data_IF_430116305623
#
_entry.id   IF_430116305623
#
_cell.length_a   1.000
_cell.length_b   1.000
_cell.length_c   1.000
_cell.angle_alpha   90.00
_cell.angle_beta   90.00
_cell.angle_gamma   90.00
#
_symmetry.space_group_name_H-M   'P 1'
#
loop_
_entity.id
_entity.type
_entity.pdbx_description
1 polymer ?
#
# COMPACT_ATOMS: atom_id res chain seq x y z
N UNK A 1 71.86 4.38 19.32
CA UNK A 1 71.22 3.61 18.12
C UNK A 1 69.78 4.06 17.89
N UNK A 2 70.35 4.10 16.29
CA UNK A 2 68.95 5.01 15.36
C UNK A 2 68.01 4.10 15.32
N UNK A 3 66.88 4.29 15.25
CA UNK A 3 65.54 4.02 15.13
C UNK A 3 64.56 4.96 14.00
N UNK A 4 64.18 4.95 12.69
CA UNK A 4 63.57 5.43 12.22
C UNK A 4 62.33 4.90 12.04
N UNK A 5 61.12 5.31 12.08
CA UNK A 5 59.80 5.28 11.83
C UNK A 5 58.71 6.05 11.82
N UNK A 6 58.82 6.42 10.28
CA UNK A 6 58.09 5.62 9.40
C UNK A 6 56.57 6.39 10.26
N UNK A 7 55.84 7.18 9.27
CA UNK A 7 54.98 7.47 8.03
C UNK A 7 53.77 6.36 7.87
N UNK A 8 53.08 6.95 7.05
CA UNK A 8 51.48 6.14 7.23
C UNK A 8 50.72 5.85 8.95
N UNK A 9 49.26 6.14 8.38
CA UNK A 9 48.30 5.91 7.51
C UNK A 9 47.55 6.64 7.86
N UNK A 10 47.02 7.56 6.92
CA UNK A 10 45.49 8.49 6.75
C UNK A 10 44.62 7.28 6.72
N UNK A 11 43.96 7.28 7.95
CA UNK A 11 42.46 6.11 7.72
C UNK A 11 41.33 7.36 7.05
N UNK A 12 41.06 7.45 5.92
CA UNK A 12 40.23 7.47 5.18
C UNK A 12 38.85 7.02 5.53
N UNK A 13 38.41 6.98 6.63
CA UNK A 13 36.99 6.54 7.09
C UNK A 13 35.89 6.52 5.40
N UNK A 14 35.63 5.75 4.52
CA UNK A 14 35.03 5.73 3.75
C UNK A 14 33.94 5.29 4.07
N UNK A 15 33.10 5.95 4.76
CA UNK A 15 31.54 5.71 4.79
C UNK A 15 31.05 5.67 3.40
N UNK A 16 30.76 4.37 2.94
CA UNK A 16 30.11 4.43 1.37
C UNK A 16 28.86 3.78 2.68
N UNK A 17 28.05 5.09 2.91
CA UNK A 17 26.89 4.84 3.12
C UNK A 17 26.04 4.36 1.76
N UNK A 18 25.94 3.55 0.96
CA UNK A 18 25.19 3.15 -0.23
C UNK A 18 23.75 3.18 0.40
N UNK A 19 23.09 4.01 0.59
CA UNK A 19 21.60 3.99 0.88
C UNK A 19 20.86 3.21 -0.09
N UNK A 20 20.46 1.82 0.75
CA UNK A 20 19.54 1.25 0.53
C UNK A 20 18.48 1.08 1.38
N UNK A 21 18.15 2.73 1.60
CA UNK A 21 16.96 3.48 1.95
C UNK A 21 15.40 2.40 1.46
N UNK A 22 15.40 1.46 1.95
CA UNK A 22 13.98 0.71 1.76
C UNK A 22 13.36 2.00 2.84
N UNK A 23 12.61 3.02 2.30
CA UNK A 23 11.58 3.19 2.59
C UNK A 23 10.25 2.23 3.21
N UNK A 24 10.81 1.88 4.36
CA UNK A 24 9.96 1.38 5.42
C UNK A 24 8.53 1.95 5.56
N UNK A 25 7.92 1.99 4.34
CA UNK A 25 6.48 2.94 4.50
C UNK A 25 5.83 2.07 5.72
N UNK A 26 5.49 2.91 7.07
CA UNK A 26 4.89 2.07 8.22
C UNK A 26 3.43 2.23 7.87
N UNK A 27 3.38 1.25 7.27
CA UNK A 27 1.81 1.28 6.76
C UNK A 27 0.69 1.71 8.33
N UNK A 28 0.68 2.54 8.59
CA UNK A 28 -0.89 2.96 9.46
C UNK A 28 -1.39 1.86 9.42
N UNK A 29 -1.65 0.45 10.07
CA UNK A 29 -2.48 -0.28 9.72
C UNK A 29 -3.43 -0.74 11.22
N UNK A 30 -4.48 -0.79 10.91
CA UNK A 30 -5.63 -1.16 12.48
C UNK A 30 -6.34 -2.13 12.40
N UNK A 31 -6.89 -2.72 13.01
CA UNK A 31 -7.99 -3.52 13.19
C UNK A 31 -7.39 -4.89 12.93
N UNK A 32 -8.64 -5.95 12.88
CA UNK A 32 -8.05 -7.41 12.74
C UNK A 32 -8.31 -7.62 11.00
N UNK A 33 -9.70 -6.77 10.51
CA UNK A 33 -9.54 -7.22 9.27
C UNK A 33 -8.09 -7.47 7.94
N UNK A 34 -8.53 -7.88 6.50
CA UNK A 34 -7.19 -7.92 5.35
C UNK A 34 -7.53 -7.55 4.28
N UNK A 35 -7.35 -7.35 3.27
CA UNK A 35 -7.63 -7.22 1.81
C UNK A 35 -6.57 -7.62 1.01
N UNK A 36 -6.84 -8.83 0.44
CA UNK A 36 -6.40 -9.08 -0.79
C UNK A 36 -6.88 -8.81 -1.92
N UNK A 37 -6.11 -8.80 -2.91
CA UNK A 37 -6.09 -8.40 -4.41
C UNK A 37 -5.99 -9.60 -5.13
N UNK A 38 -6.89 -9.99 -6.38
CA UNK A 38 -7.11 -10.77 -6.37
C UNK A 38 -6.73 -10.41 -7.82
N UNK A 39 -6.77 -9.41 -8.50
CA UNK A 39 -5.42 -9.10 -9.66
C UNK A 39 -4.83 -7.46 -9.17
N UNK A 40 -3.57 -8.65 -8.48
CA UNK A 40 -2.16 -7.79 -8.08
C UNK A 40 -1.69 -7.57 -9.14
N UNK A 41 -1.86 -7.63 -10.67
CA UNK A 41 -1.39 -6.66 -11.38
C UNK A 41 -2.11 -6.42 -12.85
N UNK A 42 -2.29 -5.45 -13.15
CA UNK A 42 -3.29 -5.15 -14.04
C UNK A 42 -2.38 -4.31 -15.73
N UNK A 43 -2.98 -4.36 -16.93
CA UNK A 43 -2.93 -3.00 -17.46
C UNK A 43 -2.79 -1.71 -17.88
N UNK A 44 -2.41 -0.78 -18.28
CA UNK A 44 -2.86 0.40 -18.55
C UNK A 44 -4.38 0.48 -19.56
N UNK A 45 -4.78 -0.75 -19.68
CA UNK A 45 -5.95 -1.11 -20.64
C UNK A 45 -7.14 -1.22 -19.79
N UNK A 46 -6.50 -1.54 -18.56
CA UNK A 46 -7.62 -3.15 -17.46
C UNK A 46 -8.79 -1.74 -16.76
N UNK A 47 -10.04 -1.89 -17.07
CA UNK A 47 -10.57 -0.59 -16.03
C UNK A 47 -11.25 -1.17 -14.59
N UNK A 48 -10.87 -2.28 -14.01
CA UNK A 48 -11.45 -3.22 -13.16
C UNK A 48 -9.92 -3.83 -12.19
N UNK A 49 -10.11 -3.88 -10.69
CA UNK A 49 -9.45 -4.26 -9.65
C UNK A 49 -10.49 -5.29 -9.25
N UNK A 50 -10.25 -6.39 -8.81
CA UNK A 50 -10.85 -7.36 -7.94
C UNK A 50 -10.63 -7.57 -6.61
N UNK A 51 -10.96 -7.26 -5.77
CA UNK A 51 -10.53 -7.77 -3.95
C UNK A 51 -11.35 -8.56 -3.70
N UNK A 52 -10.78 -9.19 -2.54
CA UNK A 52 -11.42 -9.88 -1.29
C UNK A 52 -10.89 -9.21 0.03
N UNK A 53 -11.87 -9.43 1.21
CA UNK A 53 -11.79 -9.28 2.23
C UNK A 53 -11.75 -10.26 3.42
N UNK A 54 -11.19 -10.14 4.13
CA UNK A 54 -11.22 -11.30 5.20
C UNK A 54 -10.92 -10.27 7.19
N UNK A 55 -12.27 -11.24 8.15
CA UNK A 55 -11.64 -10.25 9.24
C UNK A 55 -12.24 -8.93 9.64
N UNK A 56 -12.90 -8.70 8.28
CA UNK A 56 -13.99 -7.47 8.27
C UNK A 56 -14.91 -7.42 8.94
N UNK A 57 -15.72 -6.80 9.86
CA UNK A 57 -17.42 -6.92 10.46
C UNK A 57 -18.16 -6.48 9.19
N UNK A 58 -19.28 -7.01 8.68
CA UNK A 58 -19.91 -7.00 7.61
C UNK A 58 -21.26 -6.46 7.99
N UNK A 59 -21.47 -6.45 9.14
CA UNK A 59 -22.54 -5.09 9.84
C UNK A 59 -22.40 -3.96 9.58
N UNK A 60 -20.79 -3.19 8.89
CA UNK A 60 -20.57 -2.00 9.30
C UNK A 60 -20.34 -1.57 7.59
N UNK A 61 -20.35 -0.32 7.43
CA UNK A 61 -20.04 0.21 6.18
C UNK A 61 -18.41 0.03 6.28
N UNK A 62 -17.78 -0.77 4.80
CA UNK A 62 -16.64 -0.85 4.64
C UNK A 62 -16.72 0.69 3.20
N UNK A 63 -15.57 1.18 3.40
CA UNK A 63 -14.85 2.19 2.93
C UNK A 63 -13.71 1.44 1.62
N UNK A 64 -14.05 1.44 0.46
CA UNK A 64 -12.25 1.31 -0.58
C UNK A 64 -11.86 2.37 -1.01
N UNK A 65 -10.90 2.14 -0.91
CA UNK A 65 -10.08 3.59 -2.32
C UNK A 65 -9.24 2.96 -2.87
N UNK A 66 -9.47 3.25 -4.11
CA UNK A 66 -8.25 3.03 -5.23
C UNK A 66 -7.56 4.42 -5.55
N UNK A 67 -6.20 4.52 -5.66
CA UNK A 67 -5.55 5.79 -5.47
C UNK A 67 -5.87 7.19 -5.14
N UNK A 68 -6.05 7.12 -3.77
CA UNK A 68 -6.75 8.27 -2.70
C UNK A 68 -8.27 8.40 -3.36
N UNK A 69 -8.76 7.58 -4.47
CA UNK A 69 -10.63 8.40 -5.02
C UNK A 69 -11.10 6.87 -4.28
N UNK A 70 -12.63 7.23 -3.41
CA UNK A 70 -13.22 6.28 -3.41
C UNK A 70 -13.76 5.94 -4.20
N UNK A 71 -14.11 4.33 -4.28
CA UNK A 71 -14.64 3.45 -5.05
C UNK A 71 -15.89 2.86 -4.69
N UNK A 72 -15.86 2.20 -3.77
CA UNK A 72 -17.01 1.35 -2.51
C UNK A 72 -17.28 2.12 -1.41
N UNK A 73 -18.91 1.94 -1.60
CA UNK A 73 -19.37 2.54 0.06
C UNK A 73 -20.33 1.52 0.32
N UNK A 74 -20.24 0.55 1.09
CA UNK A 74 -21.33 -0.43 1.37
C UNK A 74 -20.82 -1.44 2.28
N UNK A 75 -21.90 -2.15 3.49
CA UNK A 75 -21.93 -2.82 3.58
C UNK A 75 -21.53 -4.45 3.12
N UNK A 76 -20.02 -5.38 3.20
CA UNK A 76 -19.61 -5.99 2.03
C UNK A 76 -19.55 -7.48 3.00
N UNK A 77 -19.48 -8.52 2.76
CA UNK A 77 -19.13 -9.99 3.43
C UNK A 77 -17.57 -10.54 3.03
N UNK A 78 -17.10 -11.15 4.26
CA UNK A 78 -15.92 -11.59 4.13
C UNK A 78 -16.56 -12.71 2.97
N UNK A 79 -15.09 -13.23 2.96
CA UNK A 79 -14.89 -14.64 1.69
C UNK A 79 -15.71 -14.32 0.06
N UNK A 80 -16.23 -13.02 0.08
CA UNK A 80 -16.80 -12.44 -0.91
C UNK A 80 -16.01 -12.11 -2.28
N UNK A 81 -15.65 -11.73 -3.42
CA UNK A 81 -14.56 -10.89 -4.12
C UNK A 81 -15.81 -9.92 -4.85
N UNK A 82 -15.15 -8.88 -5.05
CA UNK A 82 -15.69 -7.87 -5.43
C UNK A 82 -14.89 -6.86 -6.24
N UNK A 83 -15.69 -6.57 -7.31
CA UNK A 83 -15.05 -5.89 -8.62
C UNK A 83 -14.55 -4.62 -8.21
N UNK A 84 -14.02 -3.57 -8.58
CA UNK A 84 -13.73 -2.30 -8.43
C UNK A 84 -13.61 -1.71 -9.54
N UNK A 85 -14.04 -0.29 -10.24
CA UNK A 85 -14.01 0.27 -10.93
C UNK A 85 -13.34 1.46 -10.93
N UNK A 86 -12.10 1.17 -11.95
CA UNK A 86 -11.06 2.46 -11.80
C UNK A 86 -10.58 3.24 -13.32
N UNK A 87 -11.63 2.86 -13.83
CA UNK A 87 -11.25 3.65 -15.12
C UNK A 87 -11.33 5.35 -15.62
N UNK A 88 -11.95 5.63 -14.32
CA UNK A 88 -11.67 7.33 -14.30
C UNK A 88 -11.00 8.08 -13.62
N UNK A 89 -10.04 6.93 -12.63
CA UNK A 89 -9.05 7.38 -11.36
C UNK A 89 -8.13 7.56 -11.75
N UNK A 90 -7.54 9.08 -12.11
CA UNK A 90 -6.22 9.47 -12.90
C UNK A 90 -5.02 9.45 -12.14
N UNK A 91 -5.12 8.15 -10.87
CA UNK A 91 -3.67 7.78 -10.89
C UNK A 91 -4.04 6.35 -10.50
N UNK A 92 -4.99 5.77 -10.91
CA UNK A 92 -4.88 4.34 -10.95
C UNK A 92 -4.11 3.70 -11.86
N UNK A 93 -3.71 4.08 -12.83
CA UNK A 93 -3.24 3.26 -14.24
C UNK A 93 -1.91 3.79 -14.04
N UNK A 94 -1.30 4.66 -13.21
CA UNK A 94 0.39 4.85 -13.44
C UNK A 94 1.65 4.10 -13.30
N UNK A 95 2.34 4.02 -14.02
CA UNK A 95 3.32 3.10 -14.12
C UNK A 95 4.28 2.83 -13.75
N UNK A 96 4.46 4.13 -13.04
CA UNK A 96 5.59 4.73 -12.52
C UNK A 96 5.86 4.27 -10.69
N UNK A 97 5.19 4.07 -10.34
CA UNK A 97 4.69 3.74 -9.37
C UNK A 97 3.81 2.61 -8.61
N UNK A 98 3.69 1.64 -7.72
CA UNK A 98 2.62 1.27 -7.57
C UNK A 98 1.41 1.68 -6.76
N UNK A 99 0.12 2.04 -7.57
CA UNK A 99 -0.81 2.33 -6.65
C UNK A 99 -1.70 1.70 -5.62
N UNK A 100 -2.17 2.49 -4.88
CA UNK A 100 -2.65 1.50 -3.42
C UNK A 100 -4.42 1.40 -3.61
N UNK A 101 -4.67 0.53 -3.12
CA UNK A 101 -5.56 -0.12 -2.24
C UNK A 101 -6.26 -0.11 -1.28
N UNK A 102 -6.89 1.07 -0.24
CA UNK A 102 -7.20 1.12 0.96
C UNK A 102 -8.22 0.49 1.32
N UNK A 103 -8.54 -0.12 2.37
CA UNK A 103 -10.19 0.12 3.20
C UNK A 103 -9.90 0.23 4.29
N UNK A 104 -11.19 0.71 4.92
CA UNK A 104 -11.15 1.85 5.72
C UNK A 104 -12.91 0.96 6.51
N UNK A 105 -12.78 0.85 7.63
CA UNK A 105 -14.41 0.61 8.18
C UNK A 105 -13.87 1.44 9.55
N UNK A 106 -15.15 2.51 10.02
CA UNK A 106 -15.16 3.00 11.39
C UNK A 106 -15.83 2.57 12.34
N UNK A 107 -15.79 3.49 13.48
CA UNK A 107 -16.72 2.84 14.88
C UNK A 107 -18.13 2.98 14.41
N UNK A 108 -18.45 4.19 13.62
CA UNK A 108 -19.94 4.30 14.14
C UNK A 108 -20.72 4.27 12.25
N UNK A 109 -19.80 3.61 11.55
CA UNK A 109 -20.38 3.67 10.35
C UNK A 109 -20.25 4.99 9.35
N UNK A 110 -19.51 6.03 9.76
CA UNK A 110 -19.38 7.28 9.21
C UNK A 110 -17.94 7.29 8.55
N UNK A 111 -17.81 7.59 7.35
CA UNK A 111 -15.93 8.24 6.91
C UNK A 111 -15.49 8.45 7.67
N UNK A 112 -15.80 9.67 8.58
CA UNK A 112 -15.10 10.50 9.21
C UNK A 112 -15.24 10.49 10.66
N UNK A 113 -15.61 9.35 10.98
CA UNK A 113 -15.79 8.37 12.09
C UNK A 113 -14.32 7.88 12.62
N UNK A 114 -14.00 7.78 13.91
CA UNK A 114 -12.76 6.76 14.74
C UNK A 114 -12.77 5.34 13.63
N UNK A 115 -11.51 5.22 13.00
CA UNK A 115 -10.70 4.69 12.60
C UNK A 115 -10.79 2.88 13.82
N UNK A 116 -11.37 1.75 12.75
CA UNK A 116 -11.92 0.37 13.50
C UNK A 116 -10.85 -0.20 12.47
N UNK A 117 -10.92 -0.16 11.18
CA UNK A 117 -10.38 -1.20 10.07
C UNK A 117 -9.47 -0.67 9.58
N UNK A 118 -8.36 -0.47 9.38
CA UNK A 118 -7.25 0.25 8.23
C UNK A 118 -6.69 -0.69 7.86
N UNK A 119 -6.64 -1.00 6.11
CA UNK A 119 -5.50 -2.13 5.77
C UNK A 119 -5.15 -0.86 4.26
N UNK A 120 -4.01 -1.24 3.93
CA UNK A 120 -3.62 -0.81 2.56
C UNK A 120 -2.82 -2.25 1.66
N UNK A 121 -2.79 -2.24 0.54
CA UNK A 121 -2.26 -3.17 -0.53
C UNK A 121 -1.88 -2.21 -1.99
N UNK A 122 -0.69 -2.82 -2.15
CA UNK A 122 -0.57 -1.98 -3.28
C UNK A 122 -0.51 -3.13 -5.30
N UNK A 123 -0.81 -2.62 -6.32
CA UNK A 123 -0.91 -3.42 -7.49
C UNK A 123 0.57 -2.60 -8.35
N UNK A 124 0.52 -3.71 -9.18
CA UNK A 124 1.25 -3.33 -10.66
C UNK A 124 0.22 -2.91 -11.46
N UNK A 125 0.44 -1.99 -12.56
CA UNK A 125 0.51 -1.85 -13.91
C UNK A 125 1.33 -1.84 -14.53
N UNK A 126 1.11 -2.58 -15.83
CA UNK A 126 2.07 -2.82 -16.73
C UNK A 126 1.36 -2.16 -17.90
N UNK A 127 2.93 -1.57 -18.93
CA UNK A 127 2.04 -0.96 -20.13
C UNK A 127 2.26 -1.94 -21.28
N UNK A 128 0.57 -2.24 -21.47
CA UNK A 128 0.12 -2.70 -22.35
C UNK A 128 -0.74 -2.04 -23.83
#
# INVERSE_FOLDING_TARGET
MKKIKGFSLLLFILIILYGCSTIIEQSLETGNGSIELLTPTITTKDNELEIKTEGIDENKVTFIYVANKKVLEQKINNGESYKLNIKDIEHAHRTDYKPRVQLLQTKDDNEDGDMATFKQVRYTVEKK
#
